data_IF_740685989400
#
_entry.id   IF_740685989400
#
_cell.length_a   1.000
_cell.length_b   1.000
_cell.length_c   1.000
_cell.angle_alpha   90.00
_cell.angle_beta   90.00
_cell.angle_gamma   90.00
#
_symmetry.space_group_name_H-M   'P 1'
#
loop_
_entity.id
_entity.type
_entity.pdbx_description
1 polymer ?
#
# COMPACT_ATOMS: atom_id res chain seq x y z
N UNK A 1 8.15 23.94 -64.71
CA UNK A 1 8.17 22.39 -65.04
C UNK A 1 9.15 21.79 -64.10
N UNK A 2 8.91 20.88 -63.51
CA UNK A 2 9.25 19.43 -62.06
C UNK A 2 10.13 20.07 -61.49
N UNK A 3 10.09 20.41 -60.29
CA UNK A 3 9.99 18.73 -59.44
C UNK A 3 11.19 18.38 -58.66
N UNK A 4 11.73 18.27 -57.52
CA UNK A 4 12.10 17.27 -56.84
C UNK A 4 12.97 17.84 -55.56
N UNK A 5 12.08 18.22 -54.20
CA UNK A 5 11.62 17.07 -53.05
C UNK A 5 12.70 16.29 -52.81
N UNK A 6 13.00 16.74 -51.33
CA UNK A 6 14.13 15.56 -50.42
C UNK A 6 14.98 16.24 -49.64
N UNK A 7 14.66 16.54 -48.05
CA UNK A 7 14.41 15.50 -47.25
C UNK A 7 14.70 16.18 -46.19
N UNK A 8 12.82 16.47 -45.64
CA UNK A 8 12.17 16.99 -44.27
C UNK A 8 12.42 15.60 -43.36
N UNK A 9 13.73 15.12 -42.55
CA UNK A 9 13.15 14.11 -41.70
C UNK A 9 14.19 14.37 -41.17
N UNK A 10 15.01 15.35 -40.26
CA UNK A 10 15.19 15.43 -38.86
C UNK A 10 14.61 15.96 -37.75
N UNK A 11 13.43 15.40 -36.95
CA UNK A 11 12.78 15.21 -35.95
C UNK A 11 11.63 14.73 -35.83
N UNK A 12 11.21 13.36 -35.97
CA UNK A 12 10.86 12.75 -34.74
C UNK A 12 11.35 11.73 -33.92
N UNK A 13 12.50 11.48 -34.21
CA UNK A 13 12.77 10.29 -33.28
C UNK A 13 13.26 10.70 -31.80
N UNK A 14 13.07 11.62 -31.57
CA UNK A 14 13.09 12.36 -29.88
C UNK A 14 11.94 11.91 -29.49
N UNK A 15 10.60 12.01 -29.58
CA UNK A 15 9.46 11.84 -29.51
C UNK A 15 9.00 10.44 -29.41
N UNK A 16 10.38 9.64 -29.16
CA UNK A 16 10.42 8.08 -28.25
C UNK A 16 9.67 8.75 -26.89
N UNK A 17 8.66 9.24 -26.59
CA UNK A 17 8.16 9.22 -25.36
C UNK A 17 9.33 8.49 -23.94
N UNK A 18 9.55 9.04 -23.60
CA UNK A 18 10.19 8.54 -22.29
C UNK A 18 8.16 8.19 -21.60
N UNK A 19 8.29 7.30 -21.64
CA UNK A 19 6.88 6.94 -20.58
C UNK A 19 7.97 6.93 -19.74
N UNK A 20 7.89 7.71 -18.66
CA UNK A 20 7.65 8.01 -17.98
C UNK A 20 6.85 6.53 -17.43
N UNK A 21 7.34 5.61 -16.48
CA UNK A 21 6.46 4.63 -16.09
C UNK A 21 6.38 5.30 -15.08
N UNK A 22 4.83 5.79 -14.62
CA UNK A 22 4.02 6.63 -13.60
C UNK A 22 4.41 5.62 -12.76
N UNK A 23 4.74 5.59 -12.06
CA UNK A 23 4.60 4.86 -10.48
C UNK A 23 3.41 4.75 -10.33
N UNK A 24 2.87 3.52 -10.31
CA UNK A 24 1.33 3.07 -10.07
C UNK A 24 1.34 3.13 -8.27
N UNK A 25 0.13 3.38 -7.83
CA UNK A 25 0.21 2.89 -6.31
C UNK A 25 -1.34 2.60 -6.07
N UNK A 26 -1.71 2.12 -5.29
CA UNK A 26 -3.02 1.80 -4.92
C UNK A 26 -3.34 1.81 -3.18
N UNK A 27 -4.26 2.21 -2.20
CA UNK A 27 -4.76 2.07 -0.84
C UNK A 27 -5.57 1.66 -0.87
N UNK A 28 -5.50 0.91 0.21
CA UNK A 28 -6.59 0.29 1.24
C UNK A 28 -6.55 1.61 2.53
N UNK A 29 -7.82 1.45 3.10
CA UNK A 29 -7.95 2.26 4.45
C UNK A 29 -9.15 1.42 5.13
N UNK A 30 -9.30 1.74 6.32
CA UNK A 30 -10.42 1.59 7.19
C UNK A 30 -10.12 1.70 8.67
N UNK A 31 -11.33 1.92 9.22
CA UNK A 31 -10.60 2.76 10.83
C UNK A 31 -11.76 1.97 11.59
N UNK A 32 -11.66 1.92 13.11
CA UNK A 32 -12.62 1.68 13.88
C UNK A 32 -12.68 3.15 14.44
N UNK A 33 -13.18 2.51 16.13
CA UNK A 33 -13.29 4.28 16.88
C UNK A 33 -12.16 4.97 17.33
N UNK A 34 -10.88 3.54 17.52
CA UNK A 34 -9.57 4.06 18.30
C UNK A 34 -8.40 3.89 17.34
N UNK A 35 -8.86 3.40 16.24
CA UNK A 35 -7.38 3.48 14.91
C UNK A 35 -7.78 3.37 13.50
N UNK A 36 -7.34 3.73 12.81
CA UNK A 36 -6.80 4.23 11.22
C UNK A 36 -5.96 3.45 10.65
N UNK A 37 -6.24 2.34 10.12
CA UNK A 37 -5.14 1.21 9.36
C UNK A 37 -5.26 1.55 7.64
N UNK A 38 -4.12 1.59 7.25
CA UNK A 38 -3.84 1.80 5.69
C UNK A 38 -2.87 0.78 4.91
N UNK A 39 -2.95 0.46 3.95
CA UNK A 39 -1.94 -0.19 3.14
C UNK A 39 -1.86 0.12 1.77
N UNK A 40 -0.59 0.38 1.54
CA UNK A 40 -0.71 0.77 0.18
C UNK A 40 0.42 0.12 -0.31
N UNK A 41 0.19 -0.43 -1.89
CA UNK A 41 1.32 -1.16 -2.68
C UNK A 41 1.36 -0.08 -3.73
N UNK A 42 2.52 -0.26 -4.20
CA UNK A 42 3.30 1.02 -5.01
C UNK A 42 4.52 0.00 -5.58
N UNK A 43 4.75 0.53 -7.40
CA UNK A 43 5.79 0.28 -7.42
C UNK A 43 7.35 0.22 -7.56
N UNK A 44 8.23 -0.67 -7.05
CA UNK A 44 9.37 -0.99 -6.58
C UNK A 44 10.18 -1.38 -7.56
N UNK A 45 11.13 -0.76 -7.95
CA UNK A 45 12.41 -0.88 -8.88
C UNK A 45 12.71 -2.33 -8.74
N UNK A 46 13.16 -2.71 -7.69
CA UNK A 46 14.05 -3.83 -7.53
C UNK A 46 13.26 -5.19 -7.32
N UNK A 47 11.53 -5.21 -7.06
CA UNK A 47 10.89 -6.14 -6.64
C UNK A 47 9.34 -6.00 -7.29
N UNK A 48 9.07 -5.01 -8.01
CA UNK A 48 7.81 -5.31 -8.91
C UNK A 48 7.01 -4.22 -7.86
N UNK A 49 6.05 -4.96 -6.94
CA UNK A 49 5.45 -4.20 -6.11
C UNK A 49 5.86 -4.66 -4.12
N UNK A 50 5.93 -3.75 -4.01
CA UNK A 50 5.62 -3.71 -2.15
C UNK A 50 4.42 -3.32 -1.74
N UNK A 51 4.32 -3.62 -0.71
CA UNK A 51 3.21 -3.97 0.42
C UNK A 51 3.69 -3.11 1.59
N UNK A 52 2.83 -1.69 2.24
CA UNK A 52 3.11 -0.79 3.11
C UNK A 52 2.18 -0.74 3.99
N UNK A 53 2.02 -1.82 5.17
CA UNK A 53 1.14 -1.66 6.07
C UNK A 53 1.36 -0.51 7.19
N UNK A 54 0.49 0.39 7.58
CA UNK A 54 0.30 1.81 8.42
C UNK A 54 -0.57 1.68 9.57
N UNK A 55 -0.43 2.02 10.70
CA UNK A 55 -1.69 2.38 11.51
C UNK A 55 -1.55 4.09 11.86
N UNK A 56 -2.93 4.63 12.55
CA UNK A 56 -3.05 5.59 13.30
C UNK A 56 -3.89 5.44 14.49
N UNK A 57 -3.31 5.87 15.79
CA UNK A 57 -4.21 5.79 16.43
C UNK A 57 -4.90 7.21 16.77
N UNK A 58 -6.39 7.18 16.66
CA UNK A 58 -7.42 7.86 16.62
C UNK A 58 -7.90 8.61 18.20
N UNK A 59 -7.93 7.51 19.33
CA UNK A 59 -7.78 7.42 20.28
C UNK A 59 -7.26 9.08 21.22
N UNK A 60 -7.90 9.16 22.80
CA UNK A 60 -7.08 10.08 23.38
C UNK A 60 -6.15 9.46 24.40
N UNK A 61 -5.32 9.87 24.76
CA UNK A 61 -3.89 9.21 25.70
C UNK A 61 -3.16 8.55 24.97
N UNK A 62 -2.30 7.81 25.52
CA UNK A 62 -1.11 6.85 25.08
C UNK A 62 -1.51 5.50 24.64
N UNK A 63 -0.69 4.56 23.26
CA UNK A 63 -1.06 3.65 23.74
C UNK A 63 0.95 3.00 24.55
N UNK A 64 0.46 1.86 25.76
CA UNK A 64 1.99 1.53 26.22
C UNK A 64 2.49 0.34 25.41
N UNK A 65 1.27 -0.58 24.84
CA UNK A 65 1.72 -1.54 23.72
C UNK A 65 0.66 -2.04 22.83
N UNK A 66 1.45 -2.36 21.65
CA UNK A 66 0.44 -2.20 20.44
C UNK A 66 0.96 -3.78 19.99
N UNK A 67 -0.02 -4.66 19.78
CA UNK A 67 0.33 -6.32 19.30
C UNK A 67 -0.43 -6.42 17.65
N UNK A 68 -0.31 -6.40 16.46
CA UNK A 68 -0.64 -6.41 15.30
C UNK A 68 -0.63 -7.67 14.58
N UNK A 69 -1.58 -8.41 13.50
CA UNK A 69 -1.79 -9.20 12.89
C UNK A 69 -2.38 -8.86 11.83
N UNK A 70 -1.45 -9.22 10.26
CA UNK A 70 -2.29 -8.76 8.84
C UNK A 70 -2.31 -9.91 8.38
N UNK A 71 -3.03 -10.42 7.31
CA UNK A 71 -3.22 -11.42 6.68
C UNK A 71 -3.28 -10.85 5.17
N UNK A 72 -3.09 -10.83 4.28
CA UNK A 72 -3.29 -10.65 3.05
C UNK A 72 -2.86 -11.05 2.07
N UNK A 73 -3.69 -11.24 1.15
CA UNK A 73 -4.01 -12.98 -0.02
C UNK A 73 -2.33 -12.95 -0.80
N UNK A 74 -1.63 -12.18 -0.84
CA UNK A 74 -0.16 -12.67 -1.87
C UNK A 74 0.89 -12.21 -0.87
N UNK A 75 0.95 -11.78 0.52
CA UNK A 75 2.00 -12.17 1.05
C UNK A 75 2.04 -13.01 2.45
N UNK A 76 2.96 -12.77 3.10
CA UNK A 76 3.28 -13.71 4.50
C UNK A 76 2.48 -13.21 5.34
N UNK A 77 1.50 -14.10 6.71
CA UNK A 77 1.30 -13.60 7.55
C UNK A 77 2.36 -12.21 7.94
N UNK A 78 2.05 -11.20 8.21
CA UNK A 78 2.40 -9.92 9.22
C UNK A 78 2.09 -9.85 10.57
N UNK A 79 2.97 -10.07 11.68
CA UNK A 79 2.95 -9.96 12.79
C UNK A 79 3.83 -9.45 13.53
N UNK A 80 3.39 -8.48 14.61
CA UNK A 80 4.69 -7.53 15.49
C UNK A 80 4.27 -6.87 16.83
N UNK A 81 5.06 -6.83 17.54
CA UNK A 81 4.73 -6.01 18.91
C UNK A 81 5.57 -4.70 18.89
N UNK A 82 5.07 -3.47 19.19
CA UNK A 82 5.54 -2.40 19.29
C UNK A 82 5.20 -1.73 20.85
N UNK A 83 6.25 -1.98 21.87
CA UNK A 83 6.56 -1.30 23.17
C UNK A 83 6.44 0.26 22.65
N UNK A 84 5.15 1.00 23.66
CA UNK A 84 5.48 2.27 23.51
C UNK A 84 5.41 2.65 22.43
N UNK A 85 4.54 2.78 21.32
CA UNK A 85 4.61 3.37 20.10
C UNK A 85 3.96 4.73 20.10
N UNK A 86 4.72 5.30 19.28
CA UNK A 86 4.63 6.88 19.25
C UNK A 86 4.07 7.54 17.74
N UNK A 87 2.90 8.05 18.18
CA UNK A 87 1.83 8.45 16.74
C UNK A 87 1.93 10.32 16.96
N UNK A 88 3.18 10.71 16.80
CA UNK A 88 2.76 12.31 17.42
C UNK A 88 3.15 12.64 16.06
N UNK A 89 3.85 12.14 14.85
CA UNK A 89 4.30 11.85 13.94
C UNK A 89 2.50 11.30 12.46
N UNK A 90 2.05 11.07 13.54
CA UNK A 90 1.04 10.52 12.76
C UNK A 90 0.86 8.82 12.83
N UNK A 91 1.31 8.57 11.22
CA UNK A 91 1.09 6.89 10.79
C UNK A 91 2.39 5.91 11.49
N UNK A 92 2.54 5.84 11.61
CA UNK A 92 3.44 4.28 11.90
C UNK A 92 3.13 2.86 10.99
N UNK A 93 4.74 2.77 10.52
CA UNK A 93 4.64 1.80 9.67
C UNK A 93 4.36 0.21 10.87
N UNK A 94 3.75 -1.14 10.61
CA UNK A 94 4.03 -1.77 11.50
C UNK A 94 4.32 -3.29 10.33
N UNK A 95 4.35 -2.95 9.06
CA UNK A 95 4.90 -4.01 8.37
C UNK A 95 5.13 -3.49 6.70
N UNK A 96 6.37 -4.24 6.16
CA UNK A 96 6.87 -4.03 4.98
C UNK A 96 6.59 -5.42 3.62
N UNK A 97 6.36 -5.89 2.93
CA UNK A 97 6.32 -6.82 2.46
C UNK A 97 6.37 -6.86 0.78
N UNK A 98 6.23 -8.13 0.27
CA UNK A 98 6.60 -8.23 -0.94
C UNK A 98 6.18 -9.77 -1.58
N UNK A 99 5.27 -9.53 -2.85
CA UNK A 99 4.50 -10.52 -3.45
C UNK A 99 5.48 -11.97 -2.98
N UNK A 100 4.85 -13.09 -2.70
CA UNK A 100 5.24 -14.52 -2.38
C UNK A 100 5.95 -14.56 -3.85
N UNK A 101 5.66 -14.99 -5.01
CA UNK A 101 6.17 -15.38 -6.17
C UNK A 101 6.38 -14.05 -7.23
N UNK A 102 7.39 -14.49 -8.25
CA UNK A 102 7.80 -13.49 -9.53
C UNK A 102 6.45 -13.12 -10.40
N UNK A 103 5.03 -14.12 -10.53
CA UNK A 103 4.00 -13.68 -11.25
C UNK A 103 3.35 -12.75 -10.31
N UNK A 104 3.47 -12.55 -9.15
CA UNK A 104 2.49 -11.66 -8.83
C UNK A 104 3.11 -10.28 -8.14
N UNK A 105 4.47 -10.34 -8.58
CA UNK A 105 5.13 -9.06 -8.60
C UNK A 105 4.93 -8.22 -9.89
N UNK A 106 4.65 -9.25 -11.22
CA UNK A 106 3.90 -8.36 -12.15
C UNK A 106 2.44 -7.98 -12.66
N UNK A 107 1.61 -8.41 -11.47
CA UNK A 107 0.17 -8.20 -11.48
C UNK A 107 -0.37 -6.95 -11.54
N UNK A 108 0.77 -6.36 -10.83
CA UNK A 108 0.47 -4.62 -10.16
C UNK A 108 1.37 -4.15 -11.27
N UNK A 109 0.41 -3.26 -11.76
CA UNK A 109 0.83 -2.57 -13.13
C UNK A 109 -0.19 -1.89 -13.43
N UNK A 110 0.43 -0.23 -14.27
CA UNK A 110 -0.41 1.09 -14.52
C UNK A 110 -2.09 0.14 -15.01
N UNK A 111 -2.99 0.95 -14.99
CA UNK A 111 -4.07 0.81 -15.68
C UNK A 111 -4.78 -1.05 -15.38
N UNK A 112 -4.54 -1.31 -14.06
CA UNK A 112 -5.49 -2.41 -13.71
C UNK A 112 -6.95 -2.01 -13.25
N UNK A 113 -8.10 -2.33 -13.66
CA UNK A 113 -9.60 -2.28 -13.08
C UNK A 113 -9.69 -2.05 -11.58
N UNK A 114 -9.84 -1.94 -10.51
CA UNK A 114 -10.25 -1.53 -9.39
C UNK A 114 -11.01 -3.39 -9.04
N UNK A 115 -11.98 -3.92 -9.65
CA UNK A 115 -11.75 -4.95 -9.19
C UNK A 115 -10.81 -5.97 -9.63
N UNK A 116 -9.45 -6.00 -10.21
CA UNK A 116 -8.42 -6.37 -10.50
C UNK A 116 -7.52 -6.04 -9.11
N UNK A 117 -7.62 -4.63 -9.06
CA UNK A 117 -6.94 -4.80 -7.67
C UNK A 117 -7.64 -4.84 -6.36
N UNK A 118 -8.83 -5.17 -6.02
CA UNK A 118 -9.71 -5.48 -4.85
C UNK A 118 -9.26 -7.27 -5.00
N UNK A 119 -8.96 -8.09 -5.87
CA UNK A 119 -8.62 -9.16 -6.16
C UNK A 119 -7.08 -9.75 -5.67
N UNK A 120 -6.06 -8.38 -5.24
CA UNK A 120 -4.82 -8.50 -4.86
C UNK A 120 -5.00 -8.52 -3.44
N UNK A 121 -5.64 -8.24 -2.88
CA UNK A 121 -5.61 -7.97 -1.60
C UNK A 121 -6.79 -9.17 -0.60
N UNK A 122 -7.33 -9.52 -1.50
CA UNK A 122 -8.67 -10.58 -1.12
C UNK A 122 -9.61 -9.87 -0.71
N UNK A 123 -10.77 -9.95 -0.33
CA UNK A 123 -12.00 -9.58 -0.08
C UNK A 123 -12.41 -8.64 0.82
N UNK A 124 -11.56 -9.17 1.88
CA UNK A 124 -11.47 -8.46 3.14
C UNK A 124 -9.75 -8.39 3.70
N UNK A 125 -9.27 -7.46 3.58
CA UNK A 125 -7.50 -7.54 4.35
C UNK A 125 -8.00 -6.36 5.38
N UNK A 126 -7.59 -7.19 6.44
CA UNK A 126 -7.76 -6.75 8.15
C UNK A 126 -6.54 -6.39 9.06
N UNK A 127 -6.68 -5.94 9.68
CA UNK A 127 -5.29 -5.55 10.54
C UNK A 127 -6.21 -6.36 11.92
N UNK A 128 -5.92 -6.92 12.91
CA UNK A 128 -6.24 -7.06 14.61
C UNK A 128 -5.75 -6.62 15.14
N UNK A 129 -5.76 -5.78 15.81
CA UNK A 129 -5.01 -4.57 16.95
C UNK A 129 -5.60 -5.46 18.26
N UNK A 130 -3.96 -5.94 18.93
CA UNK A 130 -4.16 -5.49 20.67
C UNK A 130 -3.28 -4.47 20.84
N UNK A 131 -4.02 -4.04 21.84
CA UNK A 131 -3.50 -2.99 22.62
C UNK A 131 -3.71 -2.70 24.16
N UNK A 132 -2.69 -1.76 24.59
CA UNK A 132 -2.74 -1.96 26.18
C UNK A 132 -2.50 -0.31 26.47
N UNK A 133 -3.71 0.70 26.38
CA UNK A 133 -3.90 1.81 27.11
C UNK A 133 -3.02 2.52 28.20
N UNK A 134 -2.71 3.83 28.32
CA UNK A 134 -2.41 4.65 29.66
C UNK A 134 -2.75 4.31 30.81
N UNK A 135 -3.83 3.57 31.10
CA UNK A 135 -4.66 3.17 32.38
C UNK A 135 -3.91 1.90 32.57
N UNK A 136 -3.90 1.21 31.13
CA UNK A 136 -3.10 -0.43 31.46
C UNK A 136 -4.13 -2.18 31.14
N UNK A 137 -5.17 -1.02 30.39
CA UNK A 137 -6.61 -1.86 30.24
C UNK A 137 -6.12 -2.34 28.70
N UNK A 138 -6.75 -3.61 28.71
CA UNK A 138 -6.16 -4.11 27.31
C UNK A 138 -7.51 -4.55 26.18
N UNK A 139 -7.13 -3.55 24.71
CA UNK A 139 -8.46 -3.60 23.87
C UNK A 139 -7.89 -4.47 22.87
N UNK A 140 -9.05 -5.09 22.21
CA UNK A 140 -8.95 -5.88 20.80
C UNK A 140 -9.58 -5.20 20.29
N UNK A 141 -8.95 -4.41 18.46
CA UNK A 141 -10.22 -3.69 17.78
C UNK A 141 -9.55 -4.55 16.12
N UNK A 142 -10.31 -5.14 15.04
CA UNK A 142 -10.61 -5.32 14.14
C UNK A 142 -10.62 -4.12 12.65
N UNK A 143 -9.70 -3.86 12.14
CA UNK A 143 -9.76 -2.70 11.00
C UNK A 143 -9.98 -3.85 10.06
N UNK A 144 -11.02 -3.08 8.96
CA UNK A 144 -11.32 -3.74 7.98
C UNK A 144 -11.21 -2.71 7.15
N UNK A 145 -10.17 -3.25 5.88
CA UNK A 145 -9.58 -2.17 4.79
C UNK A 145 -10.73 -2.50 3.76
N UNK A 146 -10.74 -1.20 3.23
CA UNK A 146 -11.49 -1.19 1.12
C UNK A 146 -10.55 -0.54 0.75
N UNK A 147 -10.45 -0.85 -0.76
CA UNK A 147 -10.05 -0.15 -1.43
C UNK A 147 -10.46 1.24 -1.67
N UNK A 148 -9.93 2.08 -1.96
CA UNK A 148 -9.65 3.62 -2.30
C UNK A 148 -9.42 3.90 -3.50
N UNK A 149 -10.31 4.28 -4.70
CA UNK A 149 -10.23 4.36 -5.93
C UNK A 149 -9.36 5.81 -6.06
N UNK A 150 -8.68 5.71 -7.27
CA UNK A 150 -8.11 6.95 -7.25
C UNK A 150 -8.53 8.07 -8.48
#
# INVERSE_FOLDING_TARGET
MKKAILVFLILPLLLLGACSEKGWSYKYEGATDNWNGVTEIFYDKENGARFVGKIKYLGNGDVKKLQFISELTQTSQQTGRVQTPNFKEGYIIIFQDVPNTDSTKNDFKNGVTDEEVKSFFGDYPVFKIDWTDEEGIDHTETIYLKYVAQ
#
